data_IF_673408036926
#
_entry.id   IF_673408036926
#
_cell.length_a   1.000
_cell.length_b   1.000
_cell.length_c   1.000
_cell.angle_alpha   90.00
_cell.angle_beta   90.00
_cell.angle_gamma   90.00
#
_symmetry.space_group_name_H-M   'P 1'
#
loop_
_entity.id
_entity.type
_entity.pdbx_description
1 polymer ?
#
# COMPACT_ATOMS: atom_id res chain seq x y z
N UNK A 1 24.62 -3.78 -16.02
CA UNK A 1 24.74 -4.45 -14.57
C UNK A 1 23.33 -3.97 -13.76
N UNK A 2 22.61 -4.96 -13.71
CA UNK A 2 21.25 -4.84 -12.90
C UNK A 2 21.96 -5.25 -11.79
N UNK A 3 21.84 -4.17 -10.65
CA UNK A 3 22.16 -4.17 -9.43
C UNK A 3 21.11 -5.34 -8.61
N UNK A 4 21.85 -6.26 -7.91
CA UNK A 4 21.62 -6.99 -7.11
C UNK A 4 20.23 -6.99 -6.41
N UNK A 5 18.79 -7.45 -6.25
CA UNK A 5 17.95 -6.93 -5.94
C UNK A 5 18.17 -7.23 -3.94
N UNK A 6 18.73 -6.71 -3.13
CA UNK A 6 18.51 -7.63 -1.59
C UNK A 6 17.59 -7.94 -1.30
N UNK A 7 17.46 -9.34 -0.88
CA UNK A 7 16.10 -9.83 -0.57
C UNK A 7 15.58 -9.67 0.77
N UNK A 8 16.25 -8.94 1.31
CA UNK A 8 15.66 -8.80 2.77
C UNK A 8 15.27 -7.22 3.11
N UNK A 9 14.86 -6.48 2.38
CA UNK A 9 14.74 -5.02 2.37
C UNK A 9 13.22 -5.16 3.19
N UNK A 10 13.18 -5.24 4.30
CA UNK A 10 11.89 -4.84 5.20
C UNK A 10 10.83 -3.73 4.97
N UNK A 11 9.81 -4.16 4.80
CA UNK A 11 8.85 -3.54 3.75
C UNK A 11 7.50 -3.20 4.95
N UNK A 12 7.06 -1.77 5.25
CA UNK A 12 5.77 -1.02 6.34
C UNK A 12 5.10 -0.72 5.21
N UNK A 13 3.96 -0.93 5.56
CA UNK A 13 2.81 -0.13 5.13
C UNK A 13 2.16 0.53 6.11
N UNK A 14 1.89 2.09 5.99
CA UNK A 14 1.21 2.68 6.63
C UNK A 14 -0.08 3.79 5.79
N UNK A 15 -0.94 3.26 6.54
CA UNK A 15 -2.08 4.11 5.99
C UNK A 15 -2.45 5.63 6.55
N UNK A 16 -3.06 6.75 6.24
CA UNK A 16 -3.13 8.24 7.25
C UNK A 16 -4.62 8.41 6.86
N UNK A 17 -5.38 9.82 7.57
CA UNK A 17 -6.47 10.19 7.24
C UNK A 17 -6.94 10.53 6.36
N UNK A 18 -6.07 11.04 5.67
CA UNK A 18 -5.91 12.17 4.13
C UNK A 18 -5.93 10.91 3.27
N UNK A 19 -6.19 9.52 3.13
CA UNK A 19 -6.74 8.40 2.14
C UNK A 19 -5.40 8.36 1.64
N UNK A 20 -4.07 8.07 2.13
CA UNK A 20 -3.09 7.85 1.71
C UNK A 20 -2.05 6.82 2.25
N UNK A 21 -1.92 6.00 1.69
CA UNK A 21 -0.64 5.00 2.03
C UNK A 21 0.19 4.90 1.62
N UNK A 22 1.33 4.96 2.70
CA UNK A 22 2.82 5.06 2.16
C UNK A 22 3.37 4.18 2.30
N UNK A 23 4.45 3.39 1.22
CA UNK A 23 5.44 2.10 1.41
C UNK A 23 6.57 2.76 2.15
N UNK A 24 7.08 2.42 2.69
CA UNK A 24 8.48 2.23 3.53
C UNK A 24 9.13 0.84 3.19
N UNK A 25 10.52 1.62 2.84
CA UNK A 25 11.53 0.27 2.35
C UNK A 25 12.32 -0.04 3.98
N UNK A 26 13.25 -0.74 4.52
CA UNK A 26 14.79 -0.74 5.12
C UNK A 26 15.56 -0.68 4.35
N UNK A 27 17.02 0.16 4.29
CA UNK A 27 17.83 0.19 3.67
C UNK A 27 18.94 0.19 5.10
N UNK A 28 20.06 -0.29 4.54
CA UNK A 28 21.59 -0.36 5.88
C UNK A 28 21.46 0.95 6.71
N UNK A 29 21.05 2.54 6.08
CA UNK A 29 21.19 3.54 6.66
C UNK A 29 20.22 4.20 7.07
N UNK A 30 18.38 3.13 7.35
CA UNK A 30 17.64 3.15 7.57
C UNK A 30 16.46 2.93 6.96
N UNK A 31 15.39 3.63 7.60
CA UNK A 31 13.98 3.63 7.21
C UNK A 31 13.86 4.79 6.10
N UNK A 32 13.23 4.11 4.66
CA UNK A 32 13.14 5.45 3.97
C UNK A 32 11.61 5.38 3.06
N UNK A 33 10.92 6.11 3.88
CA UNK A 33 9.37 6.54 3.06
C UNK A 33 9.36 7.00 1.67
N UNK A 34 9.15 5.86 0.62
CA UNK A 34 9.04 6.32 -0.99
C UNK A 34 8.05 7.83 -0.69
N UNK A 35 8.08 8.83 -1.44
CA UNK A 35 7.71 9.59 -1.65
C UNK A 35 6.15 10.12 -2.34
N UNK A 36 5.86 8.35 -2.97
CA UNK A 36 4.53 8.95 -3.72
C UNK A 36 3.96 7.46 -3.37
N UNK A 37 2.45 8.77 -2.60
CA UNK A 37 1.85 7.13 -1.65
C UNK A 37 0.75 6.94 -2.50
N UNK A 38 0.05 5.54 -2.12
CA UNK A 38 -0.65 5.03 -3.04
C UNK A 38 -2.24 5.48 -3.01
N UNK A 39 -2.68 6.06 -4.30
CA UNK A 39 -4.20 7.13 -4.24
C UNK A 39 -5.32 6.31 -4.86
N UNK A 40 -6.23 6.06 -3.95
CA UNK A 40 -7.51 5.85 -4.38
C UNK A 40 -9.22 5.07 -3.79
N UNK A 41 -8.31 5.72 -2.58
CA UNK A 41 -9.04 6.07 -1.61
C UNK A 41 -9.66 7.35 -1.11
N UNK A 42 -10.77 7.65 -0.99
CA UNK A 42 -11.03 9.18 -0.56
C UNK A 42 -11.56 9.93 0.99
N UNK A 43 -11.25 8.45 1.63
CA UNK A 43 -11.06 9.05 3.26
C UNK A 43 -10.52 8.37 4.11
N UNK A 44 -10.55 8.62 5.58
CA UNK A 44 -9.54 8.01 5.82
C UNK A 44 -8.95 6.08 5.97
N UNK A 45 -8.07 5.81 5.86
CA UNK A 45 -7.66 3.99 5.70
C UNK A 45 -7.32 3.84 7.07
N UNK A 46 -8.36 3.05 7.41
CA UNK A 46 -8.73 2.19 8.62
C UNK A 46 -8.01 0.74 8.68
N UNK A 47 -7.28 0.07 7.68
CA UNK A 47 -6.36 -1.47 7.87
C UNK A 47 -5.69 -1.51 6.53
N UNK A 48 -4.95 -1.87 6.74
CA UNK A 48 -4.08 -2.36 5.64
C UNK A 48 -3.15 -3.40 6.08
N UNK A 49 -3.72 -4.43 5.17
CA UNK A 49 -2.74 -6.14 5.31
C UNK A 49 -1.89 -6.50 3.88
N UNK A 50 -0.89 -6.66 3.86
CA UNK A 50 -0.16 -7.71 2.92
C UNK A 50 -0.33 -9.00 2.78
N UNK A 51 -0.65 -9.46 0.94
CA UNK A 51 -1.02 -10.69 0.69
C UNK A 51 0.01 -11.90 1.07
N UNK A 52 -0.59 -12.62 2.36
CA UNK A 52 -0.08 -13.81 3.13
C UNK A 52 0.61 -14.58 1.55
N UNK A 53 0.12 -14.71 0.16
CA UNK A 53 0.68 -15.37 -1.35
C UNK A 53 1.06 -14.88 -1.93
N UNK A 54 0.81 -13.40 -1.85
CA UNK A 54 1.75 -12.64 -2.92
C UNK A 54 2.06 -11.24 -2.52
N UNK A 55 3.89 -11.54 -2.22
CA UNK A 55 4.90 -10.78 -1.80
C UNK A 55 4.37 -9.04 -2.12
N UNK A 56 4.12 -8.66 -3.41
CA UNK A 56 3.96 -7.47 -4.13
C UNK A 56 2.28 -7.23 -3.89
N UNK A 57 1.46 -7.90 -2.88
CA UNK A 57 0.11 -7.39 -3.12
C UNK A 57 -0.58 -7.50 -1.93
N UNK A 58 -1.55 -6.35 -1.69
CA UNK A 58 -2.04 -5.56 -0.02
C UNK A 58 -2.97 -5.15 -0.43
N UNK A 59 -3.76 -5.07 0.72
CA UNK A 59 -5.61 -4.79 0.31
C UNK A 59 -5.38 -3.57 1.56
N UNK A 60 -6.38 -2.95 1.46
CA UNK A 60 -6.85 -1.99 2.64
C UNK A 60 -8.50 -1.71 2.47
N UNK A 61 -8.64 -0.83 3.95
CA UNK A 61 -10.50 -0.44 4.36
C UNK A 61 -10.15 0.84 4.21
N UNK A 62 -11.54 1.46 4.12
CA UNK A 62 -11.42 3.28 4.58
C UNK A 62 -12.63 3.46 4.65
N UNK A 63 -13.12 4.48 5.23
CA UNK A 63 -13.94 5.22 5.49
C UNK A 63 -14.71 5.83 4.45
N UNK A 64 -14.54 5.94 3.30
CA UNK A 64 -15.19 5.87 1.83
C UNK A 64 -16.00 4.82 1.55
N UNK A 65 -16.15 3.58 2.50
CA UNK A 65 -16.95 2.25 2.77
C UNK A 65 -16.73 1.56 1.76
N UNK A 66 -14.91 1.42 1.13
CA UNK A 66 -14.41 0.52 -0.25
C UNK A 66 -13.25 0.00 0.37
N UNK A 67 -13.03 -1.13 -0.23
CA UNK A 67 -12.07 -2.12 0.38
C UNK A 67 -11.27 -2.22 -1.16
N UNK A 68 -10.29 -1.91 -1.20
CA UNK A 68 -9.13 -2.08 -2.14
C UNK A 68 -7.97 -2.87 -2.31
N UNK A 69 -7.10 -3.22 -3.35
CA UNK A 69 -7.00 -4.23 -3.64
C UNK A 69 -5.37 -3.51 -4.46
N UNK A 70 -4.03 -3.73 -4.01
CA UNK A 70 -3.43 -2.97 -4.89
C UNK A 70 -1.83 -3.86 -4.58
N UNK A 71 -1.26 -3.27 -6.04
CA UNK A 71 0.18 -4.13 -6.12
C UNK A 71 0.55 -2.60 -6.05
N UNK A 72 2.12 -3.47 -5.31
CA UNK A 72 3.57 -2.37 -5.25
C UNK A 72 4.32 -1.90 -6.67
N UNK A 73 4.42 -3.06 -7.67
CA UNK A 73 4.63 -2.79 -8.99
C UNK A 73 4.08 -1.60 -10.09
N UNK A 74 2.96 -1.55 -9.48
CA UNK A 74 2.07 -0.57 -10.20
C UNK A 74 2.22 0.80 -10.40
N UNK A 75 2.51 0.97 -11.59
CA UNK A 75 2.80 2.37 -12.28
C UNK A 75 1.77 3.39 -11.33
N UNK A 76 2.07 4.24 -11.00
CA UNK A 76 1.40 5.45 -10.30
C UNK A 76 0.52 5.37 -8.86
N UNK A 77 0.62 3.78 -8.56
CA UNK A 77 0.53 2.97 -7.31
C UNK A 77 -1.25 3.52 -6.89
N UNK A 78 -2.28 2.99 -8.32
CA UNK A 78 -3.59 3.07 -7.89
C UNK A 78 -4.02 2.18 -7.73
N UNK A 79 -5.07 1.82 -6.88
CA UNK A 79 -5.49 0.40 -6.96
C UNK A 79 -6.11 -0.18 -8.27
N UNK A 80 -5.73 -1.67 -7.96
CA UNK A 80 -5.84 -2.40 -9.29
C UNK A 80 -7.42 -3.11 -9.80
N UNK A 81 -7.65 -3.03 -7.86
CA UNK A 81 -9.11 -3.24 -8.60
C UNK A 81 -9.57 -2.96 -6.61
N UNK A 82 -11.40 -2.90 -6.68
CA UNK A 82 -11.88 -2.59 -5.57
C UNK A 82 -13.80 -2.77 -4.97
N UNK A 83 -13.82 -3.10 -4.23
CA UNK A 83 -15.17 -2.83 -3.97
C UNK A 83 -15.97 -1.66 -3.40
N UNK A 84 -16.42 -1.03 -3.83
CA UNK A 84 -17.01 0.62 -3.14
C UNK A 84 -17.90 0.21 -2.25
N UNK A 85 -18.67 -0.51 -2.61
CA UNK A 85 -19.75 -0.49 -1.14
C UNK A 85 -19.64 -1.33 -0.71
N UNK A 86 -18.24 -1.81 0.56
CA UNK A 86 -18.00 -2.82 0.73
C UNK A 86 -18.53 -3.23 2.30
N UNK A 87 -19.18 -1.84 3.05
CA UNK A 87 -19.52 -1.84 4.20
C UNK A 87 -20.29 -0.20 4.40
N UNK A 88 -21.26 -0.45 5.87
CA UNK A 88 -21.66 1.04 5.65
C UNK A 88 -21.06 1.84 6.58
N UNK A 89 -21.16 2.98 6.80
CA UNK A 89 -20.01 4.05 7.52
C UNK A 89 -20.66 4.36 8.96
#
# INVERSE_FOLDING_TARGET
>A
ASSPTNPSALRLLTGDIHSKIYLTTSAPSGFNALAQPFTSHTSSVEDVQWSPAEPTVFASCSADRSIQMWDVRSKGRRSVTGIGPAHQS
#
